data_IF_863037365771
#
_entry.id   IF_863037365771
#
_cell.length_a   1.000
_cell.length_b   1.000
_cell.length_c   1.000
_cell.angle_alpha   90.00
_cell.angle_beta   90.00
_cell.angle_gamma   90.00
#
_symmetry.space_group_name_H-M   'P 1'
#
loop_
_entity.id
_entity.type
_entity.pdbx_description
1 polymer ?
#
# COMPACT_ATOMS: atom_id res chain seq x y z
N UNK A 1 35.66 14.76 22.62
CA UNK A 1 33.97 14.90 22.60
C UNK A 1 33.08 13.88 22.87
N UNK A 2 33.15 13.28 23.66
CA UNK A 2 32.23 12.41 24.21
C UNK A 2 31.08 11.77 23.71
N UNK A 3 31.15 10.50 23.08
CA UNK A 3 29.88 10.32 22.42
C UNK A 3 28.99 9.54 23.26
N UNK A 4 27.89 10.11 22.96
CA UNK A 4 26.50 9.53 23.86
C UNK A 4 26.51 7.76 23.86
N UNK A 5 26.73 7.14 25.31
CA UNK A 5 26.47 5.69 25.24
C UNK A 5 25.30 5.35 24.28
N UNK A 6 25.81 3.85 24.03
CA UNK A 6 24.94 3.12 22.72
C UNK A 6 23.34 3.02 23.56
N UNK A 7 23.20 2.89 24.83
CA UNK A 7 22.03 2.24 25.26
C UNK A 7 21.34 4.03 25.62
N UNK A 8 21.70 5.07 25.79
CA UNK A 8 21.09 6.48 25.68
C UNK A 8 20.77 6.62 23.77
N UNK A 9 21.58 6.30 23.38
CA UNK A 9 20.83 6.35 21.41
C UNK A 9 19.43 5.40 20.89
N UNK A 10 19.73 4.49 21.78
CA UNK A 10 18.31 3.51 21.66
C UNK A 10 17.53 4.27 22.29
N UNK A 11 17.54 4.46 23.67
CA UNK A 11 16.78 5.61 24.45
C UNK A 11 15.93 6.05 23.85
N UNK A 12 16.38 7.70 22.89
CA UNK A 12 16.58 8.30 22.56
C UNK A 12 15.60 8.10 20.91
N UNK A 13 15.86 6.95 20.33
CA UNK A 13 15.12 6.64 19.44
C UNK A 13 13.82 6.02 19.48
N UNK A 14 13.85 5.29 20.46
CA UNK A 14 12.36 4.68 21.55
C UNK A 14 11.75 6.22 21.80
N UNK A 15 12.58 6.81 22.41
CA UNK A 15 11.43 8.52 22.96
C UNK A 15 10.46 8.79 21.14
N UNK A 16 11.98 9.25 20.11
CA UNK A 16 11.33 9.69 18.82
C UNK A 16 10.57 9.21 18.33
N UNK A 17 10.63 8.14 18.29
CA UNK A 17 9.61 6.90 17.27
C UNK A 17 7.91 6.84 18.33
N UNK A 18 8.12 6.89 19.49
CA UNK A 18 6.80 7.31 20.28
C UNK A 18 6.19 8.63 20.62
N UNK A 19 6.88 9.91 20.02
CA UNK A 19 6.42 10.85 20.20
C UNK A 19 6.08 11.02 18.47
N UNK A 20 6.78 10.95 17.40
CA UNK A 20 5.90 10.29 15.87
C UNK A 20 5.10 9.69 15.98
N UNK A 21 4.36 8.40 16.64
CA UNK A 21 3.65 7.77 16.62
C UNK A 21 1.86 8.28 17.07
N UNK A 22 2.53 9.29 18.44
CA UNK A 22 1.77 9.90 19.19
C UNK A 22 1.11 11.79 18.92
N UNK A 23 2.08 12.24 17.79
CA UNK A 23 1.99 13.07 16.62
C UNK A 23 1.04 13.16 15.54
N UNK A 24 1.29 11.30 14.88
CA UNK A 24 0.85 10.94 13.71
C UNK A 24 -1.05 10.43 14.54
N UNK A 25 -0.85 10.04 15.67
CA UNK A 25 -2.70 9.75 16.26
C UNK A 25 -3.33 10.99 16.27
N UNK A 26 -2.81 12.16 16.82
CA UNK A 26 -3.32 13.57 17.07
C UNK A 26 -3.85 13.85 15.58
N UNK A 27 -2.85 13.69 14.72
CA UNK A 27 -3.78 14.55 13.24
C UNK A 27 -4.42 13.91 12.95
N UNK A 28 -4.34 12.60 12.43
CA UNK A 28 -5.31 12.17 12.44
C UNK A 28 -6.71 11.82 12.82
N UNK A 29 -6.74 11.60 14.01
CA UNK A 29 -7.92 11.77 15.37
C UNK A 29 -8.77 13.33 15.17
N UNK A 30 -7.75 14.33 14.94
CA UNK A 30 -8.43 15.42 14.25
C UNK A 30 -8.96 15.82 12.99
N UNK A 31 -8.36 15.08 12.43
CA UNK A 31 -8.39 15.49 10.67
C UNK A 31 -9.76 14.07 10.51
N UNK A 32 -9.91 12.91 10.63
CA UNK A 32 -10.68 12.15 10.52
C UNK A 32 -11.87 11.86 11.55
N UNK A 33 -11.56 12.09 12.61
CA UNK A 33 -12.93 12.19 13.72
C UNK A 33 -14.27 12.88 13.43
N UNK A 34 -13.58 14.41 12.83
CA UNK A 34 -15.44 14.85 12.25
C UNK A 34 -15.95 14.33 11.04
N UNK A 35 -15.26 13.64 10.19
CA UNK A 35 -15.89 13.02 9.48
C UNK A 35 -16.39 11.66 9.42
N UNK A 36 -15.69 10.99 10.45
CA UNK A 36 -16.41 10.01 10.99
C UNK A 36 -17.60 9.60 11.60
N UNK A 37 -17.53 10.93 12.68
CA UNK A 37 -19.00 11.25 13.69
C UNK A 37 -19.83 11.18 12.32
N UNK A 38 -19.73 12.66 11.61
CA UNK A 38 -20.78 12.42 10.26
C UNK A 38 -21.08 11.53 9.49
N UNK A 39 -20.42 10.44 9.22
CA UNK A 39 -21.06 9.66 8.04
C UNK A 39 -21.70 8.33 9.46
N UNK A 40 -21.36 8.27 10.64
CA UNK A 40 -21.61 7.68 11.64
C UNK A 40 -23.29 8.34 11.87
N UNK A 41 -23.66 9.10 12.10
CA UNK A 41 -24.64 10.19 12.45
C UNK A 41 -25.73 10.21 10.99
N UNK A 42 -25.38 9.90 9.46
CA UNK A 42 -25.82 9.68 8.27
C UNK A 42 -26.47 8.56 8.67
N UNK A 43 -25.96 7.33 8.97
CA UNK A 43 -26.66 6.01 8.94
C UNK A 43 -27.23 5.65 10.04
N UNK A 44 -27.10 6.19 11.07
CA UNK A 44 -28.01 6.68 12.00
C UNK A 44 -29.57 7.11 12.08
N UNK A 45 -29.43 7.98 11.31
CA UNK A 45 -30.43 8.69 11.01
C UNK A 45 -30.84 8.09 9.22
N UNK A 46 -31.15 7.76 8.47
CA UNK A 46 -31.02 6.74 7.53
C UNK A 46 -31.89 5.60 8.46
N UNK A 47 -31.13 4.71 9.02
CA UNK A 47 -31.79 3.12 9.99
C UNK A 47 -32.61 4.01 10.96
N UNK A 48 -33.09 5.30 11.32
CA UNK A 48 -34.23 5.50 12.06
C UNK A 48 -35.20 5.82 11.34
N UNK A 49 -35.02 6.77 9.94
CA UNK A 49 -35.86 7.08 8.88
C UNK A 49 -36.73 5.81 8.85
N UNK A 50 -35.84 4.64 8.02
CA UNK A 50 -36.34 3.44 7.50
C UNK A 50 -37.05 2.80 8.64
N UNK A 51 -37.12 2.58 9.54
CA UNK A 51 -37.40 2.04 10.81
C UNK A 51 -38.79 2.61 11.12
N UNK A 52 -38.74 4.03 11.14
CA UNK A 52 -40.39 4.48 11.55
C UNK A 52 -40.79 4.42 10.10
N UNK A 53 -40.58 4.10 8.91
CA UNK A 53 -42.11 3.92 7.89
C UNK A 53 -41.75 2.26 7.70
N UNK A 54 -41.35 1.69 8.31
CA UNK A 54 -41.36 0.52 8.29
C UNK A 54 -41.74 -0.73 9.49
N UNK A 55 -41.35 0.24 10.60
CA UNK A 55 -40.86 -0.77 11.32
C UNK A 55 -42.13 -1.44 11.75
N UNK A 56 -43.29 -1.20 11.95
CA UNK A 56 -44.84 -1.71 12.40
C UNK A 56 -44.68 -2.89 11.46
N UNK A 57 -43.95 -3.61 9.87
CA UNK A 57 -44.31 -4.34 9.58
C UNK A 57 -43.12 -5.35 9.53
N UNK A 58 -41.70 -5.30 10.24
CA UNK A 58 -40.61 -5.48 10.39
C UNK A 58 -40.76 -6.12 11.57
N UNK A 59 -40.47 -7.56 11.92
CA UNK A 59 -40.57 -8.08 13.08
C UNK A 59 -39.13 -7.68 13.85
N UNK A 60 -39.23 -7.49 15.71
CA UNK A 60 -38.06 -6.70 16.28
C UNK A 60 -36.83 -7.31 16.07
N UNK A 61 -36.02 -6.84 15.89
CA UNK A 61 -34.59 -7.29 15.73
C UNK A 61 -34.09 -7.79 14.20
N UNK A 62 -35.05 -8.03 13.30
CA UNK A 62 -34.97 -8.76 11.95
C UNK A 62 -34.05 -7.22 11.29
N UNK A 63 -34.00 -6.45 11.16
CA UNK A 63 -33.42 -4.94 10.55
C UNK A 63 -31.95 -5.46 11.50
N UNK A 64 -31.54 -5.41 12.24
CA UNK A 64 -30.33 -5.75 12.99
C UNK A 64 -29.81 -6.38 12.35
N UNK A 65 -30.61 -7.70 12.71
CA UNK A 65 -29.78 -9.11 11.90
C UNK A 65 -29.62 -8.73 10.87
N UNK A 66 -30.34 -8.40 9.64
CA UNK A 66 -30.32 -8.21 8.75
C UNK A 66 -28.80 -7.56 8.26
N UNK A 67 -28.97 -5.84 8.96
CA UNK A 67 -27.43 -5.44 9.01
C UNK A 67 -26.24 -5.94 9.15
N UNK A 68 -26.36 -6.64 10.13
CA UNK A 68 -25.63 -7.58 11.13
C UNK A 68 -24.86 -8.70 9.84
N UNK A 69 -25.56 -9.37 9.41
CA UNK A 69 -25.43 -10.28 8.15
C UNK A 69 -24.47 -9.38 7.30
N UNK A 70 -25.60 -8.55 6.65
CA UNK A 70 -24.81 -7.88 5.60
C UNK A 70 -23.48 -7.08 5.60
N UNK A 71 -23.40 -6.52 7.20
CA UNK A 71 -21.63 -5.92 7.65
C UNK A 71 -20.49 -6.84 7.67
N UNK A 72 -21.27 -8.03 7.92
CA UNK A 72 -20.56 -9.68 8.38
C UNK A 72 -19.62 -9.78 6.95
N UNK A 73 -20.87 -10.31 6.18
CA UNK A 73 -20.40 -10.50 4.57
C UNK A 73 -19.33 -9.45 3.88
N UNK A 74 -19.83 -8.44 3.70
CA UNK A 74 -19.38 -6.81 3.78
C UNK A 74 -17.65 -6.88 4.03
N UNK A 75 -17.72 -7.11 5.67
CA UNK A 75 -16.41 -7.09 6.04
C UNK A 75 -15.54 -8.32 5.80
N UNK A 76 -15.80 -9.49 4.78
CA UNK A 76 -15.14 -10.58 3.97
C UNK A 76 -14.90 -10.29 2.44
N UNK A 77 -15.37 -9.24 2.01
CA UNK A 77 -15.52 -8.28 0.77
C UNK A 77 -16.77 -8.90 -0.25
N UNK A 78 -17.41 -9.60 0.40
CA UNK A 78 -18.89 -10.01 -0.16
C UNK A 78 -20.01 -9.35 -0.38
N UNK A 79 -19.61 -7.95 -1.73
CA UNK A 79 -20.68 -7.44 -1.44
C UNK A 79 -21.79 -8.12 -2.77
N UNK A 80 -23.25 -8.15 -2.35
CA UNK A 80 -23.93 -8.92 -2.83
C UNK A 80 -25.17 -7.82 -2.74
N UNK A 81 -24.97 -6.84 -2.77
CA UNK A 81 -26.10 -5.76 -2.85
C UNK A 81 -27.10 -5.43 -4.20
N UNK A 82 -25.98 -6.28 -5.00
CA UNK A 82 -26.24 -5.73 -6.62
C UNK A 82 -27.14 -6.78 -7.13
N UNK A 83 -28.25 -6.27 -7.68
CA UNK A 83 -29.08 -7.42 -8.77
C UNK A 83 -28.08 -8.22 -10.19
N UNK A 84 -26.82 -8.09 -9.56
CA UNK A 84 -25.76 -8.57 -10.54
C UNK A 84 -25.41 -10.05 -10.00
N UNK A 85 -25.83 -11.11 -10.60
CA UNK A 85 -25.08 -12.66 -10.64
C UNK A 85 -23.67 -12.91 -10.85
N UNK A 86 -22.87 -11.77 -10.78
CA UNK A 86 -21.95 -12.01 -11.85
C UNK A 86 -20.82 -11.37 -11.36
N UNK A 87 -20.54 -10.97 -9.91
CA UNK A 87 -19.39 -10.07 -9.12
C UNK A 87 -19.10 -10.89 -8.23
N UNK A 88 -17.98 -12.08 -9.34
CA UNK A 88 -17.35 -13.29 -8.18
C UNK A 88 -16.14 -12.46 -7.90
N UNK A 89 -15.65 -12.13 -6.11
CA UNK A 89 -14.59 -11.96 -5.70
C UNK A 89 -13.44 -12.60 -5.84
N UNK A 90 -13.86 -13.69 -6.45
CA UNK A 90 -12.47 -14.86 -6.57
C UNK A 90 -12.65 -15.41 -8.21
N UNK A 91 -12.49 -14.13 -8.98
CA UNK A 91 -12.21 -14.24 -10.57
C UNK A 91 -10.54 -14.36 -10.56
N UNK A 92 -10.05 -14.75 -11.71
CA UNK A 92 -8.75 -15.13 -11.74
C UNK A 92 -8.09 -13.60 -12.02
N UNK A 93 -8.74 -12.46 -12.20
CA UNK A 93 -7.81 -10.96 -11.88
C UNK A 93 -7.67 -11.03 -10.21
N UNK A 94 -9.07 -10.58 -9.73
CA UNK A 94 -8.67 -10.59 -8.09
C UNK A 94 -7.98 -11.87 -7.45
N UNK A 95 -8.58 -13.09 -7.92
CA UNK A 95 -6.86 -13.69 -7.46
C UNK A 95 -5.68 -13.52 -7.61
N UNK A 96 -5.57 -13.75 -8.75
CA UNK A 96 -3.78 -12.95 -8.89
C UNK A 96 -3.22 -11.69 -7.98
N UNK A 97 -4.27 -10.58 -8.34
CA UNK A 97 -4.21 -9.76 -6.98
C UNK A 97 -4.21 -9.86 -5.44
N UNK A 98 -4.87 -10.98 -4.90
CA UNK A 98 -4.48 -11.47 -3.83
C UNK A 98 -3.29 -11.85 -3.78
N UNK A 99 -3.53 -12.96 -4.34
CA UNK A 99 -1.76 -13.77 -4.08
C UNK A 99 -0.43 -12.69 -5.03
N UNK A 100 -0.62 -11.70 -5.56
CA UNK A 100 0.22 -10.89 -5.61
C UNK A 100 0.55 -9.70 -4.36
N UNK A 101 -0.52 -9.40 -3.66
CA UNK A 101 -0.68 -8.87 -2.31
C UNK A 101 0.02 -9.78 -1.25
N UNK A 102 -0.12 -10.80 -1.19
CA UNK A 102 0.37 -11.63 -0.09
C UNK A 102 1.91 -11.81 -0.66
N UNK A 103 2.36 -11.65 -1.89
CA UNK A 103 4.16 -12.03 -1.82
C UNK A 103 4.95 -10.69 -1.80
N UNK A 104 3.93 -9.36 -1.65
CA UNK A 104 3.99 -7.84 -1.55
C UNK A 104 4.67 -7.52 -0.13
N UNK A 105 3.88 -8.36 0.71
CA UNK A 105 3.80 -8.00 1.84
C UNK A 105 2.78 -7.12 2.07
N UNK A 106 1.51 -6.48 0.99
CA UNK A 106 0.89 -5.19 0.92
C UNK A 106 -0.63 -5.61 1.98
N UNK A 107 -1.32 -6.42 1.11
CA UNK A 107 -1.88 -6.87 1.71
C UNK A 107 -3.28 -6.37 1.95
N UNK A 108 -3.89 -5.97 1.17
CA UNK A 108 -4.95 -4.70 1.04
C UNK A 108 -6.35 -5.10 2.06
N UNK A 109 -6.27 -6.38 2.75
CA UNK A 109 -7.58 -6.97 3.62
C UNK A 109 -9.40 -6.73 3.33
N UNK A 110 -9.31 -6.29 1.71
CA UNK A 110 -10.60 -6.35 1.51
C UNK A 110 -10.94 -8.10 0.89
N UNK A 111 -9.81 -8.55 0.80
CA UNK A 111 -10.25 -10.44 0.59
C UNK A 111 -9.14 -11.23 1.40
N UNK A 112 -9.99 -12.22 2.22
CA UNK A 112 -9.32 -13.20 2.74
C UNK A 112 -9.98 -14.65 2.42
N UNK A 113 -9.26 -16.15 2.76
CA UNK A 113 -9.72 -17.02 2.63
C UNK A 113 -10.55 -17.63 3.66
N UNK A 114 -11.76 -17.37 3.63
CA UNK A 114 -12.59 -18.54 4.66
C UNK A 114 -12.78 -19.56 4.55
N UNK A 115 -12.26 -20.51 4.32
CA UNK A 115 -12.09 -21.90 4.23
C UNK A 115 -10.61 -22.70 5.32
N UNK A 116 -11.03 -23.31 6.21
CA UNK A 116 -9.41 -23.76 6.44
C UNK A 116 -8.67 -24.06 5.81
N UNK A 117 -9.02 -24.76 4.19
CA UNK A 117 -7.90 -25.63 3.51
C UNK A 117 -7.43 -23.60 2.63
N UNK A 118 -7.95 -22.83 2.48
CA UNK A 118 -7.50 -21.52 1.83
C UNK A 118 -6.15 -20.34 2.91
N UNK A 119 -7.00 -21.03 3.71
CA UNK A 119 -5.98 -20.64 5.36
C UNK A 119 -4.94 -20.97 5.23
N UNK A 120 -4.70 -22.77 5.04
CA UNK A 120 -3.52 -23.31 5.78
C UNK A 120 -2.67 -22.97 3.82
N UNK A 121 -2.97 -23.37 2.76
CA UNK A 121 -2.17 -23.08 1.69
C UNK A 121 -1.73 -21.67 1.78
N UNK A 122 -2.15 -20.54 2.06
CA UNK A 122 -2.06 -19.12 2.06
C UNK A 122 -0.85 -18.91 3.24
N UNK A 123 -1.00 -19.40 4.16
CA UNK A 123 0.17 -19.67 5.10
C UNK A 123 1.61 -20.44 4.24
N UNK A 124 1.04 -21.62 3.58
CA UNK A 124 2.29 -22.16 3.07
C UNK A 124 2.97 -21.26 1.72
N UNK A 125 2.19 -21.23 1.04
CA UNK A 125 2.53 -20.13 -0.51
C UNK A 125 3.51 -18.85 -0.16
N UNK A 126 2.63 -18.23 0.94
CA UNK A 126 3.53 -16.95 2.22
C UNK A 126 4.63 -17.51 2.20
N UNK A 127 5.06 -18.42 3.37
CA UNK A 127 6.19 -19.14 3.87
C UNK A 127 7.21 -19.35 2.93
N UNK A 128 6.97 -20.22 1.87
CA UNK A 128 7.61 -20.05 0.66
C UNK A 128 8.15 -19.15 -0.28
N UNK A 129 6.96 -18.38 -0.40
CA UNK A 129 7.09 -17.27 -1.66
C UNK A 129 7.41 -16.04 -0.79
N UNK A 130 7.28 -15.56 -0.20
CA UNK A 130 7.94 -14.57 0.74
C UNK A 130 9.48 -14.18 0.37
N UNK A 131 10.46 -15.47 0.77
CA UNK A 131 11.69 -16.00 0.60
C UNK A 131 12.23 -15.97 -0.57
N UNK A 132 11.25 -16.63 -1.89
CA UNK A 132 11.19 -16.11 -3.52
C UNK A 132 11.45 -15.00 -3.71
N UNK A 133 10.40 -14.64 -3.08
CA UNK A 133 10.34 -13.04 -3.81
C UNK A 133 11.44 -11.69 -3.52
N UNK A 134 11.82 -12.32 -1.96
CA UNK A 134 13.31 -11.55 -1.74
C UNK A 134 14.45 -11.84 -2.72
N UNK A 135 14.67 -12.88 -2.89
CA UNK A 135 15.43 -13.29 -3.60
C UNK A 135 15.95 -13.14 -5.44
N UNK A 136 14.58 -13.02 -5.37
CA UNK A 136 14.10 -12.07 -6.82
C UNK A 136 14.32 -10.58 -6.68
N UNK A 137 14.08 -9.85 -5.60
CA UNK A 137 14.08 -8.66 -5.51
C UNK A 137 15.53 -8.77 -5.51
N UNK A 138 16.38 -9.54 -4.67
CA UNK A 138 17.68 -9.00 -4.63
C UNK A 138 18.81 -9.49 -5.65
N UNK A 139 18.04 -10.41 -6.74
CA UNK A 139 19.19 -10.73 -7.90
C UNK A 139 18.79 -9.58 -8.71
N UNK A 140 17.16 -8.90 -9.35
CA UNK A 140 17.38 -8.20 -10.06
C UNK A 140 17.83 -6.43 -9.47
N UNK A 141 18.39 -6.47 -8.38
CA UNK A 141 18.79 -5.41 -8.06
C UNK A 141 20.42 -5.54 -8.18
N UNK A 142 20.70 -6.25 -7.91
CA UNK A 142 22.18 -6.96 -8.21
C UNK A 142 22.61 -6.87 -10.20
N UNK A 143 21.55 -7.11 -10.97
CA UNK A 143 21.20 -6.85 -12.41
C UNK A 143 21.43 -5.37 -12.51
N UNK A 144 20.38 -4.58 -11.91
CA UNK A 144 19.63 -3.11 -12.45
C UNK A 144 20.89 -2.22 -11.92
N UNK A 145 21.01 -2.59 -10.70
CA UNK A 145 22.04 -1.24 -9.92
C UNK A 145 23.21 -0.89 -10.93
N UNK A 146 24.27 -1.58 -11.51
CA UNK A 146 25.15 -1.54 -12.36
C UNK A 146 24.44 -0.69 -13.54
N UNK A 147 23.54 -0.97 -14.68
CA UNK A 147 22.39 -0.27 -15.25
C UNK A 147 22.54 1.31 -15.30
N UNK A 148 22.10 1.41 -13.93
CA UNK A 148 21.05 2.46 -13.69
C UNK A 148 22.09 3.77 -12.98
N UNK A 149 23.37 2.96 -12.49
CA UNK A 149 24.45 3.75 -11.87
C UNK A 149 25.43 4.37 -13.05
N UNK A 150 25.22 3.52 -13.68
CA UNK A 150 26.75 4.23 -15.20
C UNK A 150 26.31 5.77 -15.80
N UNK A 151 25.20 5.94 -16.28
CA UNK A 151 24.68 7.47 -16.77
C UNK A 151 25.40 8.32 -15.35
N UNK A 152 24.91 7.82 -13.78
CA UNK A 152 24.96 8.99 -12.87
C UNK A 152 26.56 9.01 -12.47
N UNK A 153 27.22 8.18 -13.07
CA UNK A 153 28.68 7.97 -12.66
C UNK A 153 29.46 9.23 -14.04
N UNK A 154 29.03 9.10 -15.26
CA UNK A 154 29.07 9.73 -16.42
C UNK A 154 29.33 10.95 -16.31
N UNK A 155 27.77 11.20 -15.42
CA UNK A 155 27.39 12.85 -14.92
C UNK A 155 28.45 13.43 -14.17
N UNK A 156 28.66 12.89 -13.14
CA UNK A 156 29.69 12.95 -12.48
C UNK A 156 31.21 13.08 -12.97
N UNK A 157 31.58 12.38 -13.42
CA UNK A 157 33.09 12.68 -14.27
C UNK A 157 33.15 13.69 -15.58
N UNK A 158 31.86 14.29 -15.83
CA UNK A 158 31.60 15.28 -16.81
C UNK A 158 31.61 17.21 -16.06
N UNK A 159 30.79 16.59 -14.85
CA UNK A 159 30.55 17.89 -14.22
C UNK A 159 31.68 18.31 -12.89
N UNK A 160 32.77 17.00 -12.97
CA UNK A 160 33.38 17.19 -11.57
C UNK A 160 32.54 17.14 -10.07
N UNK A 161 31.98 16.61 -10.16
CA UNK A 161 30.62 16.99 -8.99
C UNK A 161 31.45 16.03 -7.67
N UNK A 162 31.37 16.49 -6.97
CA UNK A 162 32.07 15.98 -5.68
C UNK A 162 31.42 14.32 -5.39
N UNK A 163 32.04 13.97 -4.91
CA UNK A 163 31.33 12.18 -4.86
C UNK A 163 30.09 12.52 -4.13
N UNK A 164 30.04 13.09 -2.88
CA UNK A 164 28.99 13.47 -1.97
C UNK A 164 27.32 13.88 -2.88
N UNK A 165 27.81 14.74 -3.68
CA UNK A 165 26.78 15.26 -4.35
C UNK A 165 26.28 14.60 -5.54
N UNK A 166 27.06 13.83 -6.34
CA UNK A 166 26.76 12.76 -7.68
C UNK A 166 25.96 11.66 -7.15
N UNK A 167 26.27 11.37 -5.81
CA UNK A 167 25.80 9.91 -4.86
C UNK A 167 24.11 10.80 -4.41
N UNK A 168 24.14 12.35 -3.99
CA UNK A 168 22.78 12.64 -3.75
C UNK A 168 21.77 13.10 -4.82
N UNK A 169 22.39 13.10 -6.58
CA UNK A 169 21.71 13.44 -7.25
C UNK A 169 21.40 12.13 -7.85
N UNK A 170 22.05 11.29 -8.11
CA UNK A 170 22.00 9.72 -8.45
C UNK A 170 20.15 9.16 -7.83
N UNK A 171 20.52 9.76 -6.07
CA UNK A 171 19.35 9.22 -5.33
C UNK A 171 18.48 9.94 -5.29
N UNK A 172 18.48 10.82 -5.81
CA UNK A 172 17.04 11.57 -5.70
C UNK A 172 16.45 12.02 -7.76
N UNK A 173 17.50 11.35 -8.54
CA UNK A 173 17.27 11.24 -9.65
C UNK A 173 16.45 9.69 -9.82
N UNK A 174 16.63 8.52 -9.47
CA UNK A 174 16.31 7.17 -9.36
C UNK A 174 15.44 7.32 -8.24
N UNK A 175 14.92 8.32 -7.52
CA UNK A 175 13.55 8.49 -6.34
C UNK A 175 12.66 9.08 -7.61
N UNK A 176 12.90 10.02 -7.95
CA UNK A 176 11.94 10.73 -9.41
C UNK A 176 11.59 10.04 -10.11
N UNK A 177 12.31 9.00 -11.08
CA UNK A 177 12.33 8.36 -11.83
C UNK A 177 10.99 7.24 -11.28
N UNK A 178 11.74 6.36 -9.97
CA UNK A 178 10.68 5.83 -9.52
C UNK A 178 9.29 6.52 -9.32
N UNK A 179 9.21 7.35 -8.74
CA UNK A 179 8.16 8.34 -8.36
C UNK A 179 7.15 8.36 -9.58
N UNK A 180 7.77 8.92 -10.84
CA UNK A 180 7.08 9.34 -12.36
C UNK A 180 6.68 7.93 -12.56
N UNK A 181 7.65 6.90 -12.63
CA UNK A 181 7.06 5.96 -13.40
C UNK A 181 6.09 4.92 -12.63
N UNK A 182 6.41 4.51 -11.12
CA UNK A 182 5.77 3.70 -10.43
C UNK A 182 4.24 4.21 -9.74
N UNK A 183 4.40 5.63 -9.79
CA UNK A 183 3.31 6.44 -8.60
C UNK A 183 2.21 7.31 -9.83
N UNK A 184 2.86 8.04 -10.11
CA UNK A 184 2.06 9.62 -11.06
C UNK A 184 1.68 9.01 -12.90
N UNK A 185 2.58 7.90 -13.47
CA UNK A 185 1.65 7.41 -14.64
C UNK A 185 0.75 6.37 -14.22
N UNK A 186 0.98 5.52 -13.59
CA UNK A 186 -0.39 4.65 -12.87
C UNK A 186 -1.39 5.11 -12.71
N UNK A 187 -1.05 6.47 -11.46
CA UNK A 187 -2.24 7.17 -10.93
C UNK A 187 -3.25 7.89 -12.09
N UNK A 188 -2.61 8.24 -13.47
CA UNK A 188 -2.83 9.06 -14.14
C UNK A 188 -3.36 8.03 -14.94
N UNK A 189 -3.23 6.87 -15.54
CA UNK A 189 -4.23 6.15 -16.11
C UNK A 189 -4.85 5.44 -15.62
N UNK A 190 -4.97 5.18 -14.00
CA UNK A 190 -6.41 4.91 -13.37
C UNK A 190 -7.67 6.04 -13.42
N UNK A 191 -6.75 7.58 -13.12
CA UNK A 191 -7.59 8.79 -13.20
C UNK A 191 -8.62 8.51 -14.23
N UNK A 192 -7.89 8.80 -15.38
CA UNK A 192 -8.14 8.73 -17.02
C UNK A 192 -9.03 7.61 -17.23
N UNK A 193 -8.96 6.22 -16.62
CA UNK A 193 -9.90 5.05 -16.75
C UNK A 193 -11.08 5.19 -15.99
N UNK A 194 -10.75 5.44 -14.60
CA UNK A 194 -11.91 5.85 -13.95
C UNK A 194 -13.08 6.77 -13.61
N UNK A 195 -12.48 7.84 -14.20
CA UNK A 195 -13.48 8.74 -14.22
C UNK A 195 -13.79 9.24 -13.05
N UNK A 196 -14.22 8.59 -12.01
CA UNK A 196 -15.27 9.03 -11.13
C UNK A 196 -13.76 9.49 -9.85
N UNK A 197 -12.78 8.64 -9.96
CA UNK A 197 -11.78 8.70 -8.51
C UNK A 197 -11.07 10.28 -9.11
N UNK A 198 -10.97 11.31 -7.80
CA UNK A 198 -9.84 12.03 -7.84
C UNK A 198 -8.75 11.88 -7.85
N UNK A 199 -7.81 12.50 -8.58
CA UNK A 199 -6.44 12.29 -9.13
C UNK A 199 -5.38 11.92 -7.24
N UNK A 200 -5.76 12.75 -6.80
CA UNK A 200 -5.32 12.42 -5.12
C UNK A 200 -5.61 10.91 -4.83
N UNK A 201 -6.74 10.73 -4.89
CA UNK A 201 -7.30 9.27 -4.55
C UNK A 201 -6.73 7.96 -5.08
N UNK A 202 -5.82 8.30 -6.57
CA UNK A 202 -5.61 7.43 -7.79
C UNK A 202 -3.64 7.41 -7.65
N UNK A 203 -3.31 9.04 -6.95
CA UNK A 203 -1.75 8.89 -6.43
C UNK A 203 -1.65 8.31 -4.97
N UNK A 204 -2.81 8.31 -3.97
CA UNK A 204 -2.93 7.33 -2.61
C UNK A 204 -2.85 6.14 -2.57
N UNK A 205 -3.53 5.78 -3.68
CA UNK A 205 -3.66 4.40 -3.64
C UNK A 205 -2.51 3.50 -4.25
N UNK A 206 -1.66 4.49 -5.67
CA UNK A 206 -0.22 3.55 -5.62
C UNK A 206 0.70 4.02 -4.80
N UNK A 207 0.64 4.73 -4.06
CA UNK A 207 1.31 5.06 -2.82
C UNK A 207 1.42 4.05 -2.03
N UNK A 208 0.41 3.59 -1.25
CA UNK A 208 -0.19 2.77 -0.77
C UNK A 208 0.25 1.54 -0.82
N UNK A 209 0.27 1.85 -2.10
CA UNK A 209 0.28 0.22 -2.97
C UNK A 209 1.68 -0.54 -2.91
N UNK A 210 2.58 0.62 -3.37
CA UNK A 210 4.07 0.85 -3.84
C UNK A 210 4.76 0.88 -2.14
N UNK A 211 4.37 1.31 -1.05
CA UNK A 211 5.05 1.65 0.17
C UNK A 211 4.69 0.23 1.14
N UNK A 212 3.88 -0.55 0.78
CA UNK A 212 3.51 -2.17 1.09
C UNK A 212 2.54 -1.75 2.42
N UNK A 213 1.91 -0.40 2.23
CA UNK A 213 0.86 -0.24 3.57
C UNK A 213 -0.19 -0.38 2.97
N UNK A 214 -0.94 -0.75 2.27
CA UNK A 214 -1.94 -1.25 1.94
C UNK A 214 -3.29 -1.43 2.03
N UNK A 215 -3.95 0.32 2.46
CA UNK A 215 -5.30 0.39 3.30
C UNK A 215 -6.18 -0.52 2.54
N UNK A 216 -6.36 -0.33 1.46
CA UNK A 216 -7.29 -1.18 0.33
C UNK A 216 -8.89 -0.46 0.21
N UNK A 217 -8.78 0.71 1.04
CA UNK A 217 -9.44 1.74 0.82
C UNK A 217 -10.45 2.03 -0.97
N UNK A 218 -9.07 1.78 -1.58
CA UNK A 218 -9.48 2.39 -2.80
C UNK A 218 -9.36 1.07 -3.90
N UNK A 219 -10.09 0.24 -4.42
CA UNK A 219 -10.03 -0.63 -5.38
C UNK A 219 -10.18 -0.28 -6.50
N UNK A 220 -9.70 -0.32 -7.82
CA UNK A 220 -10.33 -0.45 -9.19
C UNK A 220 -11.47 -1.81 -9.53
N UNK A 221 -12.88 -0.88 -9.24
CA UNK A 221 -13.84 -1.93 -9.27
C UNK A 221 -13.53 -2.20 -10.48
N UNK A 222 -13.97 -4.09 -10.60
CA UNK A 222 -14.00 -5.07 -11.57
C UNK A 222 -15.28 -4.66 -12.61
N UNK A 223 -13.93 -4.38 -14.30
CA UNK A 223 -15.15 -4.11 -15.43
C UNK A 223 -13.78 -3.80 -16.77
N UNK A 224 -12.86 -3.24 -16.43
CA UNK A 224 -11.41 -3.13 -17.35
C UNK A 224 -10.45 -3.41 -16.96
N UNK A 225 -9.94 -4.71 -17.63
CA UNK A 225 -9.02 -4.83 -18.10
C UNK A 225 -7.43 -4.47 -17.64
N UNK A 226 -6.94 -4.11 -16.10
CA UNK A 226 -6.25 -3.63 -15.50
C UNK A 226 -5.23 -4.77 -15.07
N UNK A 227 -3.88 -5.25 -16.16
CA UNK A 227 -3.65 -6.22 -16.25
C UNK A 227 -2.24 -6.00 -14.64
N UNK A 228 -2.76 -7.25 -14.01
CA UNK A 228 -1.73 -7.70 -13.02
C UNK A 228 -0.46 -7.15 -12.80
N UNK A 229 0.55 -7.28 -14.10
CA UNK A 229 1.84 -7.29 -14.25
C UNK A 229 2.23 -5.22 -13.92
N UNK A 230 1.33 -4.16 -13.54
CA UNK A 230 1.61 -3.06 -13.57
C UNK A 230 1.58 -3.03 -11.98
N UNK A 231 1.36 -4.14 -10.76
CA UNK A 231 1.00 -4.15 -9.77
C UNK A 231 2.70 -5.13 -9.31
N UNK A 232 2.80 -6.00 -10.15
CA UNK A 232 4.39 -6.62 -9.86
C UNK A 232 5.40 -5.84 -10.12
N UNK A 233 5.37 -5.17 -11.32
CA UNK A 233 6.44 -4.31 -11.39
C UNK A 233 6.73 -2.93 -10.24
N UNK A 234 5.73 -2.86 -9.69
CA UNK A 234 5.55 -2.03 -8.19
C UNK A 234 6.62 -2.63 -6.95
N UNK A 235 7.08 -4.06 -7.05
CA UNK A 235 7.62 -4.76 -6.32
C UNK A 235 9.52 -4.43 -6.63
N UNK A 236 9.44 -3.87 -7.94
CA UNK A 236 10.74 -3.25 -8.35
C UNK A 236 11.51 -1.94 -8.03
N UNK A 237 10.18 -1.04 -7.81
CA UNK A 237 10.69 0.07 -7.05
C UNK A 237 11.02 0.28 -5.75
N UNK A 238 10.66 -0.87 -4.69
CA UNK A 238 11.16 -1.44 -3.29
C UNK A 238 12.60 -1.60 -3.20
N UNK A 239 13.17 -1.58 -4.37
CA UNK A 239 14.91 -1.82 -5.07
C UNK A 239 15.19 -0.66 -4.63
N UNK A 240 14.93 0.48 -4.96
CA UNK A 240 15.50 2.20 -5.29
C UNK A 240 15.21 2.19 -3.38
N UNK A 241 15.01 2.03 -2.48
CA UNK A 241 14.85 2.08 -0.86
C UNK A 241 16.19 1.87 -0.28
N UNK A 242 16.56 0.28 -1.60
CA UNK A 242 17.83 -0.26 -0.53
C UNK A 242 18.78 0.32 -1.39
N UNK A 243 18.97 0.76 -2.41
CA UNK A 243 19.48 1.71 -3.35
C UNK A 243 20.47 2.53 -2.48
N UNK A 244 19.89 3.61 -1.88
CA UNK A 244 19.99 4.80 -0.94
C UNK A 244 21.32 4.35 0.26
N UNK A 245 20.80 2.82 0.80
CA UNK A 245 21.67 2.42 1.70
C UNK A 245 23.41 2.43 1.06
N UNK A 246 23.34 1.82 -0.44
CA UNK A 246 24.52 0.60 -0.16
C UNK A 246 25.19 1.98 -1.32
N UNK A 247 24.77 3.30 -1.45
CA UNK A 247 25.58 4.30 -2.00
C UNK A 247 25.90 5.18 -0.85
N UNK A 248 25.33 5.49 0.22
CA UNK A 248 25.67 6.38 1.18
C UNK A 248 26.75 5.30 2.09
N UNK A 249 26.86 3.85 2.05
CA UNK A 249 27.70 2.65 2.36
C UNK A 249 29.11 2.90 1.69
N UNK A 250 28.89 2.97 0.40
CA UNK A 250 30.01 3.28 -0.28
C UNK A 250 30.81 4.44 -0.24
N UNK A 251 30.17 5.60 0.26
CA UNK A 251 30.83 6.85 0.21
C UNK A 251 31.22 7.11 1.85
N UNK A 252 31.11 6.06 2.74
CA UNK A 252 32.06 5.91 4.29
C UNK A 252 33.58 5.00 3.71
N UNK A 253 33.28 3.81 2.94
CA UNK A 253 34.16 3.29 2.49
C UNK A 253 35.58 3.89 2.09
N UNK A 254 35.25 4.97 1.31
CA UNK A 254 36.17 5.98 0.85
C UNK A 254 37.24 7.07 1.78
N UNK A 255 36.54 7.54 2.75
CA UNK A 255 36.80 8.04 4.05
C UNK A 255 37.52 7.79 4.90
N UNK A 256 37.91 6.73 4.75
CA UNK A 256 38.54 5.35 6.04
C UNK A 256 39.92 5.14 4.84
#
# INVERSE_FOLDING_TARGET
MGGLRPWARYGLLVVGHSLALGLGAMVFQALEGPPAHRLQAELRAELAAFQAKHGACLPPGALEELLGTALATQAHGVSSLGNSSEASNWDLPSALLFTASILSTTGYGHMAPLSAGGRAFCVVYAALGLPASLALVATLHHCLLPALSRPGAWVAVHWQLSPARAALLQAVALGLLVASSFVLLPALVLWGLQGDSSLLGAIYFCFSSLSTIGVGDLLPSHGHGLHPVIYHVGQLALLGKSCLRVCWQSGRRSRD
#
